data_IF_584590442173
#
_entry.id   IF_584590442173
#
_cell.length_a   1.000
_cell.length_b   1.000
_cell.length_c   1.000
_cell.angle_alpha   90.00
_cell.angle_beta   90.00
_cell.angle_gamma   90.00
#
_symmetry.space_group_name_H-M   'P 1'
#
loop_
_entity.id
_entity.type
_entity.pdbx_description
1 polymer ?
#
# COMPACT_ATOMS: atom_id res chain seq x y z
N UNK A 1 -21.65 72.89 13.03
CA UNK A 1 -20.98 71.64 13.65
C UNK A 1 -20.09 70.81 13.07
N UNK A 2 -18.47 71.16 12.71
CA UNK A 2 -17.76 71.87 13.66
C UNK A 2 -17.68 70.74 14.34
N UNK A 3 -16.71 69.92 14.47
CA UNK A 3 -15.17 70.28 14.01
C UNK A 3 -14.46 68.71 14.64
N UNK A 4 -13.36 68.23 13.75
CA UNK A 4 -12.25 68.11 14.20
C UNK A 4 -11.52 68.00 15.66
N UNK A 5 -10.54 66.90 15.75
CA UNK A 5 -8.97 67.07 15.69
C UNK A 5 -8.97 65.70 16.55
N UNK A 6 -8.10 65.15 15.98
CA UNK A 6 -6.66 64.79 16.78
C UNK A 6 -6.14 64.86 17.42
N UNK A 7 -5.37 63.47 17.89
CA UNK A 7 -3.72 63.48 18.68
C UNK A 7 -3.51 62.84 18.97
N UNK A 8 -2.18 62.48 18.50
CA UNK A 8 -1.03 61.55 19.00
C UNK A 8 -0.80 61.48 20.14
N UNK A 9 -0.14 60.55 20.85
CA UNK A 9 1.32 60.93 21.58
C UNK A 9 2.39 59.41 21.43
N UNK A 10 3.45 59.22 20.91
CA UNK A 10 4.27 58.29 21.13
C UNK A 10 4.87 58.30 22.53
N UNK A 11 5.34 57.37 23.36
CA UNK A 11 6.48 57.29 24.29
C UNK A 11 7.56 55.93 24.10
N UNK A 12 8.13 56.04 23.36
CA UNK A 12 9.66 55.14 24.09
C UNK A 12 9.97 55.13 25.19
N UNK A 13 10.29 54.17 25.75
CA UNK A 13 11.47 54.23 27.31
C UNK A 13 12.09 52.80 27.54
N UNK A 14 13.36 52.96 26.99
CA UNK A 14 14.60 51.79 27.06
C UNK A 14 14.52 51.82 28.84
N UNK A 15 14.50 50.77 29.85
CA UNK A 15 15.21 50.60 30.28
C UNK A 15 16.05 49.00 30.85
N UNK A 16 17.73 49.61 30.71
CA UNK A 16 18.46 48.25 30.68
C UNK A 16 18.23 48.16 32.25
N UNK A 17 18.52 46.99 32.64
CA UNK A 17 18.85 46.53 33.83
C UNK A 17 19.61 44.76 33.42
N UNK A 18 21.40 45.40 33.79
CA UNK A 18 22.14 44.11 33.66
C UNK A 18 21.93 43.58 35.21
N UNK A 19 21.75 42.17 35.46
CA UNK A 19 21.83 41.18 36.17
C UNK A 19 23.03 40.18 35.70
N UNK A 20 24.29 40.18 36.61
CA UNK A 20 25.50 39.06 36.20
C UNK A 20 25.05 38.45 37.85
N UNK A 21 25.50 37.03 36.86
CA UNK A 21 25.69 36.04 37.98
C UNK A 21 26.88 35.27 37.56
N UNK A 22 27.69 35.10 37.97
CA UNK A 22 28.86 34.73 38.31
C UNK A 22 28.50 32.48 38.30
N UNK A 23 29.16 32.06 37.32
CA UNK A 23 29.17 30.45 37.79
C UNK A 23 30.50 30.24 36.67
N UNK A 24 31.72 29.95 37.23
CA UNK A 24 32.87 29.38 36.70
C UNK A 24 32.61 27.72 36.73
N UNK A 25 33.10 26.97 35.82
CA UNK A 25 32.95 25.34 35.43
C UNK A 25 33.54 24.39 36.80
N UNK A 26 33.13 24.31 37.83
CA UNK A 26 33.73 22.73 38.75
C UNK A 26 33.78 21.76 37.36
N UNK A 27 35.39 21.44 37.30
CA UNK A 27 35.66 20.15 36.86
C UNK A 27 35.21 18.99 38.03
N UNK A 28 34.44 18.15 37.54
CA UNK A 28 34.23 16.98 37.93
C UNK A 28 33.74 15.74 37.49
N UNK A 29 34.64 14.80 37.27
CA UNK A 29 35.17 13.48 36.56
C UNK A 29 33.69 13.02 35.69
N UNK A 30 33.82 12.61 34.67
CA UNK A 30 32.69 12.02 33.79
C UNK A 30 32.94 10.52 34.44
N UNK A 31 31.84 10.04 34.65
CA UNK A 31 31.66 8.37 34.94
C UNK A 31 31.68 7.91 33.36
N UNK A 32 32.46 7.52 32.58
CA UNK A 32 32.89 6.58 31.09
C UNK A 32 31.38 5.99 30.95
N UNK A 33 30.08 6.01 30.26
CA UNK A 33 29.03 4.80 29.81
C UNK A 33 29.68 4.33 28.58
N UNK A 34 29.76 3.11 28.82
CA UNK A 34 30.25 2.00 27.92
C UNK A 34 29.46 1.46 27.10
N UNK A 35 29.46 2.05 25.83
CA UNK A 35 28.57 2.35 25.01
C UNK A 35 29.46 0.92 24.40
N UNK A 36 28.43 -0.11 24.35
CA UNK A 36 28.86 -1.57 23.41
C UNK A 36 29.00 -1.55 22.25
N UNK A 37 30.37 -0.93 21.36
CA UNK A 37 30.39 -1.10 20.19
C UNK A 37 30.30 -2.43 19.26
N UNK A 38 28.98 -2.11 18.49
CA UNK A 38 28.93 -3.25 17.52
C UNK A 38 29.59 -3.16 16.15
N UNK A 39 30.19 -4.54 16.38
CA UNK A 39 31.63 -5.11 15.58
C UNK A 39 31.56 -3.98 14.03
N UNK A 40 32.16 -3.15 13.56
CA UNK A 40 32.28 -2.06 12.46
C UNK A 40 32.72 -3.46 12.10
N UNK A 41 33.88 -4.36 12.17
CA UNK A 41 34.42 -5.56 11.41
C UNK A 41 33.61 -6.22 10.68
N UNK A 42 32.05 -6.12 10.72
CA UNK A 42 31.38 -7.18 9.72
C UNK A 42 30.83 -7.00 8.44
N UNK A 43 30.66 -5.22 8.86
CA UNK A 43 30.23 -4.48 7.60
C UNK A 43 31.62 -3.70 6.68
N UNK A 44 32.68 -3.60 6.90
CA UNK A 44 34.10 -3.45 6.03
C UNK A 44 34.21 -4.93 5.47
N UNK A 45 34.34 -5.85 6.05
CA UNK A 45 34.80 -7.30 5.02
C UNK A 45 34.09 -7.54 4.07
N UNK A 46 32.43 -7.40 3.84
CA UNK A 46 31.68 -7.48 3.20
C UNK A 46 31.82 -5.98 1.72
N UNK A 47 31.89 -4.98 1.99
CA UNK A 47 32.67 -4.13 1.48
C UNK A 47 34.05 -3.87 0.45
N UNK A 48 34.97 -4.40 1.23
CA UNK A 48 36.24 -4.17 0.53
C UNK A 48 36.26 -5.92 -0.21
N UNK A 49 36.03 -6.60 -0.18
CA UNK A 49 35.80 -7.92 -1.42
C UNK A 49 35.20 -7.55 -2.32
N UNK A 50 34.53 -6.38 -2.68
CA UNK A 50 33.53 -5.75 -4.11
C UNK A 50 34.64 -4.97 -4.69
N UNK A 51 35.09 -5.72 -6.09
CA UNK A 51 35.91 -5.45 -6.91
C UNK A 51 35.04 -4.38 -7.28
N UNK A 52 35.78 -3.04 -7.77
CA UNK A 52 34.76 -1.62 -8.45
C UNK A 52 33.90 -1.99 -9.58
N UNK A 53 33.06 -3.46 -9.90
CA UNK A 53 32.07 -3.33 -10.64
C UNK A 53 31.14 -4.60 -10.20
N UNK A 54 31.15 -5.06 -9.29
CA UNK A 54 30.03 -6.18 -8.51
C UNK A 54 28.59 -4.77 -8.24
N UNK A 55 27.71 -4.73 -9.22
CA UNK A 55 26.62 -4.11 -8.91
C UNK A 55 25.66 -5.11 -7.79
N UNK A 56 25.80 -4.57 -6.43
CA UNK A 56 24.84 -5.08 -5.86
C UNK A 56 23.75 -5.06 -6.55
N UNK A 57 22.93 -6.30 -6.65
CA UNK A 57 21.77 -6.54 -7.35
C UNK A 57 21.00 -6.90 -6.45
N UNK A 58 20.38 -5.88 -5.18
CA UNK A 58 19.04 -6.42 -4.37
C UNK A 58 17.94 -6.65 -5.01
N UNK A 59 17.31 -8.12 -5.02
CA UNK A 59 16.25 -8.70 -5.32
C UNK A 59 14.77 -7.25 -4.50
N UNK A 60 14.07 -7.85 -5.67
CA UNK A 60 12.55 -6.22 -5.73
C UNK A 60 12.32 -6.77 -4.63
N UNK A 61 11.61 -6.57 -3.54
CA UNK A 61 10.70 -6.64 -2.48
C UNK A 61 9.39 -7.25 -3.10
N UNK A 62 8.69 -6.47 -3.53
CA UNK A 62 7.35 -6.27 -5.24
C UNK A 62 7.19 -7.81 -5.48
N UNK A 63 8.17 -7.84 -5.80
CA UNK A 63 8.01 -9.06 -6.88
C UNK A 63 8.27 -10.23 -6.00
N UNK A 64 9.03 -10.46 -5.02
CA UNK A 64 9.04 -11.89 -4.53
C UNK A 64 8.14 -11.86 -3.58
N UNK A 65 6.93 -10.66 -3.19
CA UNK A 65 5.62 -10.64 -2.52
C UNK A 65 5.10 -11.01 -3.54
N UNK A 66 4.56 -10.56 -4.57
CA UNK A 66 4.09 -10.69 -5.75
C UNK A 66 4.38 -12.74 -6.22
N UNK A 67 5.42 -13.06 -5.95
CA UNK A 67 5.48 -14.81 -5.94
C UNK A 67 4.72 -15.47 -5.01
N UNK A 68 5.13 -15.10 -4.02
CA UNK A 68 4.14 -15.87 -2.60
C UNK A 68 2.97 -15.50 -2.74
N UNK A 69 2.26 -14.67 -3.24
CA UNK A 69 0.85 -14.56 -3.21
C UNK A 69 -0.10 -15.13 -4.20
N UNK A 70 1.34 -15.24 -5.46
CA UNK A 70 0.34 -15.71 -6.59
C UNK A 70 0.22 -17.89 -6.61
N UNK A 71 2.16 -18.09 -5.57
CA UNK A 71 1.63 -19.28 -5.16
C UNK A 71 0.91 -19.92 -4.34
N UNK A 72 0.75 -18.90 -3.21
CA UNK A 72 -0.50 -19.20 -2.43
C UNK A 72 -1.51 -19.15 -2.82
N UNK A 73 -2.33 -18.27 -4.06
CA UNK A 73 -3.64 -18.62 -4.79
C UNK A 73 -3.77 -20.10 -5.71
N UNK A 74 -2.37 -20.36 -5.83
CA UNK A 74 -2.22 -21.76 -6.67
C UNK A 74 -2.41 -22.99 -5.77
N UNK A 75 -1.95 -22.92 -4.51
CA UNK A 75 -1.76 -24.04 -3.80
C UNK A 75 -3.30 -24.42 -3.17
N UNK A 76 -4.04 -23.20 -3.01
CA UNK A 76 -5.67 -22.91 -2.26
C UNK A 76 -6.46 -23.57 -3.60
N UNK A 77 -6.53 -24.93 -2.93
CA UNK A 77 -7.65 -25.68 -3.92
C UNK A 77 -9.16 -25.48 -3.44
N UNK A 78 -9.79 -24.81 -2.39
CA UNK A 78 -10.31 -24.49 -2.15
C UNK A 78 -10.93 -23.20 -2.81
N UNK A 79 -10.09 -21.94 -3.40
CA UNK A 79 -10.28 -20.87 -4.03
C UNK A 79 -10.16 -21.00 -5.53
N UNK A 80 -9.85 -22.47 -5.70
CA UNK A 80 -9.42 -22.09 -6.83
C UNK A 80 -10.49 -22.30 -8.27
N UNK A 81 -11.43 -22.79 -7.35
CA UNK A 81 -12.78 -23.04 -8.69
C UNK A 81 -13.30 -21.28 -8.46
N UNK A 82 -13.59 -20.58 -7.42
CA UNK A 82 -13.82 -19.44 -7.13
C UNK A 82 -13.25 -18.10 -8.12
N UNK A 83 -11.92 -18.14 -8.07
CA UNK A 83 -11.10 -17.46 -8.41
C UNK A 83 -11.13 -17.49 -10.36
N UNK A 84 -11.47 -18.67 -10.76
CA UNK A 84 -11.62 -19.47 -12.07
C UNK A 84 -12.58 -18.27 -12.27
N UNK A 85 -14.10 -18.65 -12.06
CA UNK A 85 -15.27 -18.04 -12.04
C UNK A 85 -14.65 -16.39 -12.23
N UNK A 86 -13.81 -15.82 -11.21
CA UNK A 86 -14.31 -14.89 -10.97
C UNK A 86 -13.19 -13.84 -12.91
N UNK A 87 -12.16 -14.98 -12.89
CA UNK A 87 -11.19 -14.60 -14.53
C UNK A 87 -12.13 -14.83 -15.50
N UNK A 88 -13.01 -15.79 -15.20
CA UNK A 88 -13.93 -15.59 -16.97
C UNK A 88 -14.74 -14.83 -17.01
N UNK A 89 -15.50 -14.28 -15.25
CA UNK A 89 -16.26 -13.18 -15.53
C UNK A 89 -15.73 -11.69 -15.92
N UNK A 90 -14.29 -11.77 -15.83
CA UNK A 90 -13.43 -10.25 -15.95
C UNK A 90 -13.21 -10.24 -17.48
N UNK A 91 -12.88 -11.84 -18.23
CA UNK A 91 -12.61 -12.02 -19.50
C UNK A 91 -14.23 -11.58 -20.35
N UNK A 92 -15.15 -12.28 -19.78
CA UNK A 92 -16.91 -12.38 -20.10
C UNK A 92 -17.06 -10.29 -20.44
N UNK A 93 -16.35 -9.85 -19.52
CA UNK A 93 -17.23 -8.15 -19.19
C UNK A 93 -15.93 -7.45 -20.62
N UNK A 94 -14.50 -8.33 -20.74
CA UNK A 94 -14.11 -7.28 -22.10
C UNK A 94 -14.71 -7.83 -23.13
N UNK A 95 -14.68 -9.49 -23.78
CA UNK A 95 -15.17 -10.08 -24.82
C UNK A 95 -16.29 -10.01 -25.08
N UNK A 96 -17.22 -9.98 -24.10
CA UNK A 96 -18.71 -9.60 -24.47
C UNK A 96 -19.53 -8.37 -24.24
N UNK A 97 -19.74 -7.30 -25.79
CA UNK A 97 -20.10 -6.47 -25.34
C UNK A 97 -21.62 -6.16 -24.70
N UNK A 98 -22.61 -7.16 -25.44
CA UNK A 98 -23.89 -7.35 -24.63
C UNK A 98 -23.85 -7.62 -22.73
N UNK A 99 -22.99 -8.59 -22.56
CA UNK A 99 -22.27 -8.50 -20.87
C UNK A 99 -21.97 -7.03 -20.37
N UNK A 100 -20.82 -6.85 -21.17
CA UNK A 100 -20.33 -5.09 -20.38
C UNK A 100 -21.86 -4.53 -20.67
N UNK A 101 -22.20 -4.05 -21.46
CA UNK A 101 -23.51 -2.70 -21.81
C UNK A 101 -24.38 -3.37 -20.44
N UNK A 102 -25.05 -4.51 -19.75
CA UNK A 102 -25.54 -5.09 -19.01
C UNK A 102 -25.18 -4.60 -17.83
N UNK A 103 -24.02 -4.64 -17.27
CA UNK A 103 -23.59 -4.25 -16.14
C UNK A 103 -23.50 -2.89 -15.95
N UNK A 104 -22.81 -2.35 -17.08
CA UNK A 104 -23.08 -0.23 -17.11
C UNK A 104 -23.99 -0.26 -16.71
N UNK A 105 -25.44 -0.54 -16.93
CA UNK A 105 -27.04 0.10 -17.22
C UNK A 105 -26.85 -0.49 -15.34
N UNK A 106 -26.41 -1.37 -14.49
CA UNK A 106 -26.64 -1.33 -13.50
C UNK A 106 -25.13 -0.04 -12.33
N UNK A 107 -24.78 0.43 -13.60
CA UNK A 107 -23.80 0.90 -13.42
C UNK A 107 -22.53 0.19 -12.36
N UNK A 108 -22.01 -1.15 -12.79
CA UNK A 108 -21.27 -1.80 -12.67
C UNK A 108 -20.03 -2.02 -13.58
N UNK A 109 -18.46 -2.42 -13.27
CA UNK A 109 -17.88 -2.88 -14.74
C UNK A 109 -16.67 -3.40 -14.11
N UNK A 110 -16.43 -4.55 -14.83
CA UNK A 110 -15.47 -5.62 -14.06
C UNK A 110 -13.53 -4.94 -15.04
N UNK A 111 -13.16 -4.63 -14.14
CA UNK A 111 -11.28 -4.39 -14.94
C UNK A 111 -11.18 -5.55 -15.12
N UNK A 112 -10.34 -5.12 -16.77
CA UNK A 112 -9.66 -6.26 -17.37
C UNK A 112 -8.59 -6.99 -16.01
N UNK A 113 -8.35 -8.20 -15.80
CA UNK A 113 -7.44 -8.55 -15.15
C UNK A 113 -6.39 -8.59 -16.18
N UNK A 114 -5.32 -8.25 -15.09
CA UNK A 114 -3.65 -8.30 -15.32
C UNK A 114 -3.19 -9.27 -15.08
N UNK A 115 -2.64 -10.48 -15.74
CA UNK A 115 -2.10 -11.73 -15.14
C UNK A 115 -0.70 -11.20 -14.63
N UNK A 116 0.10 -10.63 -14.80
CA UNK A 116 1.37 -9.92 -14.40
C UNK A 116 1.32 -9.52 -12.58
N UNK A 117 0.05 -8.83 -12.72
CA UNK A 117 0.48 -8.72 -11.56
C UNK A 117 -0.47 -8.67 -10.77
N UNK A 118 -0.57 -9.48 -9.29
CA UNK A 118 -1.58 -9.82 -8.38
C UNK A 118 -2.29 -8.68 -7.81
N UNK A 119 -2.11 -7.51 -7.80
CA UNK A 119 -2.68 -6.58 -7.29
C UNK A 119 -3.85 -6.20 -8.57
N UNK A 120 -3.86 -6.24 -9.31
CA UNK A 120 -5.06 -6.42 -10.86
C UNK A 120 -5.84 -7.54 -10.50
N UNK A 121 -5.43 -8.60 -10.20
CA UNK A 121 -6.25 -9.53 -10.20
C UNK A 121 -7.02 -9.46 -8.37
N UNK A 122 -6.51 -9.25 -8.06
CA UNK A 122 -7.29 -8.57 -6.22
C UNK A 122 -8.38 -7.47 -6.89
N UNK A 123 -7.89 -6.32 -7.33
CA UNK A 123 -8.93 -5.40 -7.68
C UNK A 123 -10.18 -6.10 -8.34
N UNK A 124 -9.75 -6.58 -9.36
CA UNK A 124 -10.95 -7.45 -10.45
C UNK A 124 -11.75 -7.95 -9.39
N UNK A 125 -11.27 -9.12 -8.49
CA UNK A 125 -12.40 -9.97 -7.45
C UNK A 125 -13.32 -8.70 -6.48
N UNK A 126 -12.42 -7.80 -5.77
CA UNK A 126 -12.99 -6.55 -4.94
C UNK A 126 -14.25 -6.05 -6.10
N UNK A 127 -13.91 -6.17 -7.44
CA UNK A 127 -15.04 -5.52 -8.05
C UNK A 127 -16.29 -6.33 -8.65
N UNK A 128 -15.76 -7.75 -8.13
CA UNK A 128 -16.81 -9.04 -8.77
C UNK A 128 -17.63 -9.13 -7.29
N UNK A 129 -16.90 -8.68 -6.24
CA UNK A 129 -17.57 -9.33 -4.71
C UNK A 129 -18.90 -8.20 -5.14
N UNK A 130 -18.26 -6.91 -5.18
CA UNK A 130 -19.27 -5.80 -5.17
C UNK A 130 -20.58 -6.04 -6.00
N UNK A 131 -20.57 -6.31 -6.71
CA UNK A 131 -21.45 -6.32 -7.75
C UNK A 131 -22.43 -7.39 -6.37
N UNK A 132 -24.01 -6.80 -6.50
CA UNK A 132 -24.72 -7.68 -6.13
C UNK A 132 -25.18 -9.17 -6.77
N UNK A 133 -25.21 -10.17 -5.92
CA UNK A 133 -25.67 -11.40 -6.46
C UNK A 133 -26.80 -11.87 -7.38
N UNK A 134 -27.48 -11.04 -6.82
CA UNK A 134 -28.90 -10.92 -7.25
C UNK A 134 -28.99 -10.13 -9.07
N UNK A 135 -27.88 -9.19 -8.98
CA UNK A 135 -27.79 -8.54 -10.50
C UNK A 135 -27.03 -9.89 -11.40
N UNK A 136 -25.85 -10.29 -10.72
CA UNK A 136 -24.88 -11.05 -11.40
C UNK A 136 -25.79 -12.10 -11.75
N UNK A 137 -26.86 -13.08 -11.41
CA UNK A 137 -27.25 -13.83 -11.57
C UNK A 137 -28.79 -13.69 -12.69
N UNK A 138 -28.92 -12.52 -12.23
CA UNK A 138 -30.08 -12.09 -13.53
C UNK A 138 -28.85 -11.74 -14.87
N UNK A 139 -28.26 -11.69 -14.78
CA UNK A 139 -27.38 -11.12 -16.30
C UNK A 139 -26.72 -12.74 -16.55
N UNK A 140 -26.78 -13.14 -16.20
CA UNK A 140 -25.75 -14.69 -16.23
C UNK A 140 -26.99 -15.57 -16.69
N UNK A 141 -27.65 -15.87 -15.98
CA UNK A 141 -28.76 -16.61 -16.60
C UNK A 141 -29.89 -16.10 -18.11
N UNK A 142 -29.71 -15.08 -18.20
CA UNK A 142 -30.32 -14.15 -19.35
C UNK A 142 -29.56 -14.76 -20.52
N UNK A 143 -28.18 -14.83 -20.30
CA UNK A 143 -26.90 -14.81 -20.96
C UNK A 143 -26.77 -16.83 -21.18
N UNK A 144 -27.33 -17.44 -20.36
CA UNK A 144 -27.40 -18.55 -20.20
C UNK A 144 -26.06 -19.14 -19.88
N UNK A 145 -25.43 -18.17 -18.73
CA UNK A 145 -23.78 -18.16 -18.18
C UNK A 145 -23.58 -18.83 -16.69
N UNK A 146 -24.91 -20.46 -16.76
CA UNK A 146 -25.03 -20.48 -15.19
C UNK A 146 -23.86 -20.84 -15.06
N UNK A 147 -22.60 -21.50 -15.40
CA UNK A 147 -21.62 -22.17 -14.77
C UNK A 147 -21.00 -20.90 -14.32
N UNK A 148 -20.80 -19.41 -14.37
CA UNK A 148 -20.57 -18.50 -14.05
C UNK A 148 -21.32 -17.91 -12.53
N UNK A 149 -21.72 -18.37 -12.24
CA UNK A 149 -22.83 -17.70 -10.68
C UNK A 149 -21.81 -18.62 -10.36
N UNK A 150 -22.05 -17.30 -8.81
CA UNK A 150 -21.07 -17.38 -7.92
C UNK A 150 -22.21 -18.16 -6.53
N UNK A 151 -22.16 -19.14 -6.07
CA UNK A 151 -22.82 -19.69 -4.97
C UNK A 151 -22.27 -19.00 -4.09
N UNK A 152 -22.98 -18.95 -2.66
CA UNK A 152 -22.71 -18.26 -1.09
C UNK A 152 -21.27 -18.73 -0.74
N UNK A 153 -21.28 -20.22 -0.95
CA UNK A 153 -20.07 -20.77 -0.84
C UNK A 153 -18.52 -19.86 -1.62
N UNK A 154 -18.89 -20.07 -2.56
CA UNK A 154 -17.85 -18.94 -3.63
C UNK A 154 -17.77 -17.47 -3.25
N UNK A 155 -18.50 -16.81 -2.62
CA UNK A 155 -18.58 -15.14 -2.22
C UNK A 155 -17.59 -15.44 -0.76
N UNK A 156 -18.49 -16.10 0.17
CA UNK A 156 -17.31 -16.32 1.38
C UNK A 156 -15.93 -16.20 0.95
N UNK A 157 -15.59 -17.25 0.33
CA UNK A 157 -13.97 -17.91 -0.02
C UNK A 157 -13.92 -16.84 -0.50
N UNK A 158 -14.16 -16.19 -1.42
CA UNK A 158 -13.53 -14.65 -2.29
C UNK A 158 -13.71 -13.48 -1.06
N UNK A 159 -14.49 -13.50 0.03
CA UNK A 159 -14.56 -12.08 1.21
C UNK A 159 -13.54 -12.60 1.82
N UNK A 160 -13.56 -13.57 2.25
CA UNK A 160 -11.95 -13.94 3.12
C UNK A 160 -11.07 -13.67 2.84
N UNK A 161 -10.89 -14.31 1.58
CA UNK A 161 -9.33 -14.01 0.24
C UNK A 161 -9.35 -12.70 0.28
N UNK A 162 -9.92 -11.73 0.25
CA UNK A 162 -9.74 -10.22 0.02
C UNK A 162 -9.47 -9.19 1.14
N UNK A 163 -10.22 -9.92 2.61
CA UNK A 163 -9.43 -9.55 3.86
C UNK A 163 -8.08 -9.79 3.60
N UNK A 164 -8.01 -11.17 3.60
CA UNK A 164 -6.39 -11.53 4.00
C UNK A 164 -5.56 -10.84 2.79
N UNK A 165 -5.86 -10.63 1.58
CA UNK A 165 -4.79 -10.37 0.27
C UNK A 165 -4.58 -8.37 0.66
N UNK A 166 -5.80 -7.87 1.43
CA UNK A 166 -5.72 -6.29 1.65
C UNK A 166 -4.39 -5.99 2.25
N UNK A 167 -4.00 -7.00 3.63
CA UNK A 167 -2.40 -6.48 4.50
C UNK A 167 -1.74 -6.68 2.89
N UNK A 168 -1.30 -7.34 1.92
CA UNK A 168 -0.33 -7.87 1.07
C UNK A 168 -0.42 -6.68 -0.11
N UNK A 169 -1.64 -6.18 -0.33
CA UNK A 169 -1.86 -5.13 -0.96
C UNK A 169 -1.29 -3.86 -0.77
N UNK A 170 -1.44 -3.51 0.17
CA UNK A 170 -0.81 -2.55 1.51
C UNK A 170 0.39 -2.08 1.33
N UNK A 171 1.15 -3.72 1.82
CA UNK A 171 2.28 -4.02 1.73
C UNK A 171 3.40 -3.40 0.48
N UNK A 172 2.61 -4.36 -0.71
CA UNK A 172 3.24 -3.91 -2.12
C UNK A 172 3.19 -1.84 -2.37
N UNK A 173 1.72 -1.78 -2.49
CA UNK A 173 1.39 -0.33 -2.43
C UNK A 173 2.19 0.69 -1.85
N UNK A 174 2.87 0.46 -0.85
CA UNK A 174 3.93 1.17 0.50
C UNK A 174 5.26 0.67 0.01
N UNK A 175 5.56 -0.17 -0.49
CA UNK A 175 7.17 -0.41 -0.96
C UNK A 175 7.14 -0.60 -2.76
N UNK A 176 6.20 -0.04 -3.04
CA UNK A 176 6.43 0.86 -4.37
C UNK A 176 6.13 2.30 -4.88
N UNK A 177 6.28 2.86 -3.42
CA UNK A 177 6.65 4.30 -3.48
C UNK A 177 7.79 4.67 -3.84
N UNK A 178 7.50 5.54 -4.90
CA UNK A 178 9.13 6.64 -5.33
C UNK A 178 9.50 8.07 -5.00
N UNK A 179 8.47 8.63 -4.19
CA UNK A 179 8.30 9.50 -3.50
C UNK A 179 8.81 9.54 -1.98
N UNK A 180 9.31 8.57 -1.32
CA UNK A 180 9.56 8.34 0.11
C UNK A 180 10.62 7.14 0.22
N UNK A 181 11.20 7.16 1.54
CA UNK A 181 12.11 5.75 1.71
C UNK A 181 11.34 4.84 2.07
N UNK A 182 11.36 3.27 0.92
CA UNK A 182 10.56 2.31 1.23
C UNK A 182 12.01 0.81 1.75
N UNK A 183 13.24 1.15 1.48
CA UNK A 183 13.85 0.24 1.69
C UNK A 183 13.90 -0.06 3.41
N UNK A 184 13.67 0.94 4.46
CA UNK A 184 13.80 0.34 5.76
C UNK A 184 12.61 -0.12 6.09
N UNK A 185 11.79 -0.34 5.07
CA UNK A 185 10.59 -1.26 5.40
C UNK A 185 10.52 -2.50 5.09
N UNK A 186 11.44 -3.26 4.88
CA UNK A 186 12.15 -4.65 3.96
C UNK A 186 13.70 -5.26 4.40
N UNK A 187 13.99 -4.06 4.81
CA UNK A 187 15.22 -4.29 4.99
C UNK A 187 15.45 -4.93 7.07
#
# INVERSE_FOLDING_TARGET
DSSESESESESESKSNDKETDDYAPAVGEEKQLQTHEADDSIYQTTLDSATEEEFLRLPCFCHCLQLVVNDGIKASAAAASSFQKVASLAKLSHSSTVFSERLEKFNYTIPRANRTRWNNQFQTVKKVIDIPSSILILILSDLKKNDLILNSKDRKVLEELVSLFELFNEATVLTQGESYVTICLVA
#
